data_IF_932507551568
#
_entry.id   IF_932507551568
#
_cell.length_a   1.000
_cell.length_b   1.000
_cell.length_c   1.000
_cell.angle_alpha   90.00
_cell.angle_beta   90.00
_cell.angle_gamma   90.00
#
_symmetry.space_group_name_H-M   'P 1'
#
loop_
_entity.id
_entity.type
_entity.pdbx_description
1 polymer ?
#
# COMPACT_ATOMS: atom_id res chain seq x y z
N UNK A 1 -3.29 7.24 2.69
CA UNK A 1 -3.74 6.52 3.74
C UNK A 1 -2.38 6.10 4.43
N UNK A 2 -2.08 6.01 5.42
CA UNK A 2 -1.28 5.69 6.28
C UNK A 2 -1.55 4.46 7.37
N UNK A 3 -2.10 3.26 6.94
CA UNK A 3 -2.00 2.01 7.30
C UNK A 3 -1.38 1.43 8.73
N UNK A 4 -1.96 1.41 9.79
CA UNK A 4 -1.40 1.08 10.68
C UNK A 4 -0.63 -0.36 10.97
N UNK A 5 0.43 -0.40 11.31
CA UNK A 5 0.51 -2.15 11.89
C UNK A 5 -0.34 -3.15 13.29
N UNK A 6 -0.28 -4.06 13.73
CA UNK A 6 -0.51 -4.47 14.23
C UNK A 6 -1.48 -6.20 13.92
N UNK A 7 -2.63 -6.20 13.29
CA UNK A 7 -3.62 -4.91 13.57
C UNK A 7 -4.16 -4.57 14.78
N UNK A 8 -4.13 -5.00 15.90
CA UNK A 8 -4.32 -4.99 17.63
C UNK A 8 -3.60 -3.90 17.86
N UNK A 9 -2.46 -3.11 17.07
CA UNK A 9 -2.12 -1.59 17.76
C UNK A 9 -3.28 -0.44 17.49
N UNK A 10 -2.49 0.80 17.47
CA UNK A 10 -3.24 2.19 17.44
C UNK A 10 -2.43 3.12 16.68
N UNK A 11 -3.02 4.18 16.08
CA UNK A 11 -1.96 5.07 15.80
C UNK A 11 -1.81 5.92 16.66
N UNK A 12 -1.05 6.78 17.23
CA UNK A 12 -0.97 7.83 18.17
C UNK A 12 -0.05 9.01 17.73
N UNK A 13 -0.42 10.20 18.01
CA UNK A 13 0.55 11.22 17.67
C UNK A 13 2.17 11.52 17.99
N UNK A 14 2.53 10.56 17.39
CA UNK A 14 4.23 10.14 18.85
C UNK A 14 5.43 10.71 17.00
N UNK A 15 6.14 11.87 17.37
CA UNK A 15 6.86 12.40 16.19
C UNK A 15 7.88 10.89 15.99
N UNK A 16 8.11 10.37 17.00
CA UNK A 16 9.69 9.14 16.87
C UNK A 16 8.37 8.02 15.81
N UNK A 17 7.35 7.65 15.18
CA UNK A 17 6.75 7.03 15.18
C UNK A 17 6.34 7.35 13.51
N UNK A 18 5.94 8.81 13.06
CA UNK A 18 5.50 9.46 12.72
C UNK A 18 6.74 10.47 11.52
N UNK A 19 7.68 9.88 11.15
CA UNK A 19 8.92 10.65 10.48
C UNK A 19 8.53 10.87 9.30
N UNK A 20 7.60 10.10 8.89
CA UNK A 20 7.30 10.47 7.42
C UNK A 20 6.28 11.41 7.29
N UNK A 21 5.11 11.79 7.67
CA UNK A 21 4.55 12.98 8.36
C UNK A 21 4.97 14.43 7.50
N UNK A 22 5.70 15.03 8.07
CA UNK A 22 6.50 15.94 8.14
C UNK A 22 7.11 16.42 6.61
N UNK A 23 7.21 14.62 5.93
CA UNK A 23 8.36 14.56 5.26
C UNK A 23 7.35 14.74 4.39
N UNK A 24 6.36 13.95 3.86
CA UNK A 24 4.67 14.15 2.75
C UNK A 24 4.68 15.38 2.78
N UNK A 25 3.96 16.14 4.03
CA UNK A 25 3.59 17.83 4.19
C UNK A 25 4.06 18.52 3.67
N UNK A 26 5.47 18.41 4.18
CA UNK A 26 6.38 19.65 2.54
C UNK A 26 6.35 19.43 1.70
N UNK A 27 6.15 18.16 0.78
CA UNK A 27 5.68 17.71 -0.58
C UNK A 27 4.20 18.04 -1.36
N UNK A 28 3.34 18.54 0.12
CA UNK A 28 1.91 19.07 -0.12
C UNK A 28 1.31 17.86 0.26
N UNK A 29 1.37 16.88 0.52
CA UNK A 29 0.29 16.00 0.83
C UNK A 29 -0.28 15.79 2.03
N UNK A 30 -1.52 15.49 1.83
CA UNK A 30 -2.17 15.28 3.29
C UNK A 30 -2.14 13.83 3.84
N UNK A 31 -1.97 13.32 5.00
CA UNK A 31 -1.73 12.09 5.67
C UNK A 31 -2.90 11.95 6.80
N UNK A 32 -3.67 10.66 6.67
CA UNK A 32 -4.97 9.99 6.71
C UNK A 32 -4.35 9.18 7.47
N UNK A 33 -4.46 9.23 8.94
CA UNK A 33 -4.05 7.75 9.47
C UNK A 33 -5.82 7.75 10.26
N UNK A 34 -5.74 6.48 10.25
CA UNK A 34 -7.33 5.68 11.44
C UNK A 34 -6.98 4.76 11.94
N UNK A 35 -7.80 4.60 13.45
CA UNK A 35 -7.78 3.54 14.25
C UNK A 35 -9.36 3.50 13.75
N UNK A 36 -8.98 2.56 12.50
CA UNK A 36 -10.15 1.33 12.05
C UNK A 36 -10.53 0.30 13.33
N UNK A 37 -11.72 -0.56 12.82
CA UNK A 37 -11.87 -1.66 13.38
C UNK A 37 -10.78 -2.39 13.17
N UNK A 38 -10.46 -3.73 14.43
CA UNK A 38 -9.21 -4.20 14.99
C UNK A 38 -8.40 -3.33 15.90
N UNK A 39 -8.50 -2.27 15.33
CA UNK A 39 -7.47 -1.46 16.30
C UNK A 39 -7.72 -1.43 17.97
N UNK A 40 -6.72 -1.30 18.58
CA UNK A 40 -6.42 -1.56 20.36
C UNK A 40 -7.03 0.19 20.82
N UNK A 41 -7.14 0.03 22.24
CA UNK A 41 -7.76 1.25 23.35
C UNK A 41 -9.04 1.63 22.70
N UNK A 42 -9.77 0.51 22.34
CA UNK A 42 -11.15 1.11 21.90
C UNK A 42 -12.07 -0.17 22.41
N UNK A 43 -11.82 -1.01 23.32
CA UNK A 43 -12.67 -1.99 23.71
C UNK A 43 -11.66 -3.29 23.33
N UNK A 44 -11.83 -4.79 23.71
CA UNK A 44 -11.90 -5.97 22.84
C UNK A 44 -12.52 -6.13 21.95
N UNK A 45 -14.26 -5.54 22.08
CA UNK A 45 -15.31 -5.96 20.94
C UNK A 45 -14.41 -5.16 19.87
N UNK A 46 -14.48 -4.27 19.89
CA UNK A 46 -14.24 -3.37 18.20
C UNK A 46 -12.43 -4.09 17.57
N UNK A 47 -11.86 -4.48 19.05
CA UNK A 47 -10.59 -5.12 18.42
C UNK A 47 -10.74 -6.43 17.43
N UNK A 48 -11.44 -7.40 18.35
CA UNK A 48 -11.84 -9.12 18.36
C UNK A 48 -12.35 -8.84 16.62
N UNK A 49 -13.79 -8.40 16.54
CA UNK A 49 -14.28 -8.20 15.28
C UNK A 49 -13.83 -7.91 13.79
N UNK A 50 -12.33 -7.55 14.15
CA UNK A 50 -11.69 -8.20 12.96
C UNK A 50 -11.27 -9.16 12.85
N UNK A 51 -10.96 -10.21 13.62
CA UNK A 51 -10.80 -11.78 13.79
C UNK A 51 -11.26 -12.24 12.59
N UNK A 52 -10.65 -13.18 11.16
CA UNK A 52 -11.13 -13.41 10.08
C UNK A 52 -11.85 -12.64 9.42
N UNK A 53 -11.45 -11.55 9.49
CA UNK A 53 -12.15 -10.29 8.34
C UNK A 53 -11.17 -9.40 7.77
N UNK A 54 -9.37 -9.93 7.97
CA UNK A 54 -9.13 -8.84 7.86
C UNK A 54 -8.94 -8.23 6.22
N UNK A 55 -8.58 -6.66 5.73
CA UNK A 55 -9.45 -6.27 4.95
C UNK A 55 -10.47 -5.92 4.31
N UNK A 56 -11.41 -6.82 4.95
CA UNK A 56 -12.90 -6.97 4.28
C UNK A 56 -13.77 -5.62 5.48
N UNK A 57 -13.46 -5.77 6.75
CA UNK A 57 -14.06 -4.85 7.39
C UNK A 57 -13.65 -3.34 7.97
N UNK A 58 -11.97 -3.32 7.66
CA UNK A 58 -11.17 -2.12 7.60
C UNK A 58 -10.95 -1.66 6.72
N UNK A 59 -10.76 -2.24 5.52
CA UNK A 59 -10.77 -1.19 3.68
C UNK A 59 -11.88 0.10 3.83
N UNK A 60 -13.16 -0.78 4.15
CA UNK A 60 -14.28 0.19 3.52
C UNK A 60 -14.06 1.52 4.51
N UNK A 61 -14.00 1.69 5.46
CA UNK A 61 -13.69 2.68 6.71
C UNK A 61 -12.92 3.08 6.29
N UNK A 62 -11.86 3.01 5.72
CA UNK A 62 -10.54 3.96 5.06
C UNK A 62 -11.38 4.79 4.00
N UNK A 63 -11.80 3.82 2.92
CA UNK A 63 -12.27 4.61 1.97
C UNK A 63 -13.73 5.50 2.15
N UNK A 64 -14.54 5.15 3.13
CA UNK A 64 -15.42 6.19 3.54
C UNK A 64 -14.98 7.61 4.01
N UNK A 65 -13.62 7.21 4.66
CA UNK A 65 -13.28 8.98 5.19
C UNK A 65 -12.46 9.51 4.55
N UNK A 66 -11.97 8.93 3.03
CA UNK A 66 -11.52 9.25 2.41
C UNK A 66 -12.60 9.90 1.29
N UNK A 67 -13.74 9.67 1.13
CA UNK A 67 -15.11 10.03 0.33
C UNK A 67 -15.60 11.15 1.36
N UNK A 68 -15.34 10.98 2.94
CA UNK A 68 -15.47 12.04 3.44
C UNK A 68 -15.20 13.33 3.29
N UNK A 69 -13.81 13.63 3.16
CA UNK A 69 -12.86 14.55 3.18
C UNK A 69 -12.55 14.92 1.74
N UNK A 70 -13.39 13.80 0.82
CA UNK A 70 -13.56 14.52 -0.51
C UNK A 70 -14.48 15.75 -0.65
N UNK A 71 -15.93 15.19 0.17
CA UNK A 71 -16.96 15.72 0.09
C UNK A 71 -16.72 17.19 1.06
N UNK A 72 -15.68 17.37 1.58
CA UNK A 72 -15.32 18.24 2.63
C UNK A 72 -14.53 19.40 1.69
N UNK A 73 -13.73 18.88 0.67
CA UNK A 73 -12.80 19.65 0.18
C UNK A 73 -11.60 19.90 0.33
N UNK A 74 -10.68 18.74 1.70
CA UNK A 74 -9.79 18.38 2.45
C UNK A 74 -8.75 17.91 1.07
N UNK A 75 -9.25 16.72 0.36
CA UNK A 75 -8.51 15.93 -0.09
C UNK A 75 -8.40 16.05 -1.44
N UNK A 76 -7.92 15.99 -2.78
CA UNK A 76 -8.24 16.03 -4.02
C UNK A 76 -8.30 14.49 -4.31
N UNK A 77 -8.04 14.15 -6.02
CA UNK A 77 -8.57 13.19 -6.81
C UNK A 77 -7.45 11.95 -6.42
N UNK A 78 -6.17 12.40 -6.09
CA UNK A 78 -5.27 11.58 -5.99
C UNK A 78 -4.68 11.17 -5.05
N UNK A 79 -5.35 9.73 -4.33
CA UNK A 79 -4.50 9.49 -3.52
C UNK A 79 -3.80 7.91 -3.05
N UNK A 80 -2.72 7.56 -2.65
CA UNK A 80 -2.39 6.88 -2.84
C UNK A 80 -2.29 6.16 -1.01
N UNK A 81 -2.10 4.63 -0.65
CA UNK A 81 -1.48 4.12 0.27
C UNK A 81 0.12 3.78 0.40
N UNK A 82 -0.08 3.64 1.96
CA UNK A 82 1.41 2.93 2.67
C UNK A 82 0.75 1.86 3.81
N UNK A 83 1.57 1.44 3.76
CA UNK A 83 1.58 0.95 5.60
C UNK A 83 2.63 -0.30 5.72
N UNK A 84 2.96 -0.08 7.35
CA UNK A 84 4.43 -1.09 7.38
C UNK A 84 3.97 -2.47 7.98
N UNK A 85 4.12 -4.01 8.18
CA UNK A 85 3.48 -4.88 8.88
C UNK A 85 2.48 -5.13 8.32
N UNK A 86 1.36 -5.39 8.90
CA UNK A 86 -0.61 -5.44 9.28
C UNK A 86 -0.69 -4.42 7.94
N UNK A 87 -0.06 -3.03 8.00
CA UNK A 87 -0.23 -1.85 7.18
C UNK A 87 -0.27 -2.08 5.90
N UNK A 88 0.96 -3.23 5.97
CA UNK A 88 1.56 -3.70 4.42
C UNK A 88 0.76 -4.39 3.80
N UNK A 89 0.36 -5.36 4.56
CA UNK A 89 -0.97 -6.37 4.49
C UNK A 89 -2.07 -5.56 3.56
N UNK A 90 -2.37 -4.54 4.53
CA UNK A 90 -3.59 -3.94 4.02
C UNK A 90 -3.70 -2.95 3.24
N UNK A 91 -2.36 -2.23 2.52
CA UNK A 91 -2.04 -1.67 1.56
C UNK A 91 -2.03 -2.44 0.42
N UNK A 92 -1.15 -3.59 0.51
CA UNK A 92 -1.46 -4.69 -1.04
C UNK A 92 -3.12 -5.41 -0.82
N UNK A 93 -3.68 -5.25 -0.09
CA UNK A 93 -4.89 -5.73 -0.11
C UNK A 93 -5.90 -4.45 -0.74
N UNK A 94 -5.84 -2.79 -0.23
CA UNK A 94 -6.01 -2.08 -0.78
C UNK A 94 -5.85 -1.75 -2.33
N UNK A 95 -4.31 -1.79 -2.78
CA UNK A 95 -4.23 -1.89 -3.98
C UNK A 95 -4.75 -3.20 -4.93
N UNK A 96 -5.52 -3.80 -4.71
CA UNK A 96 -5.96 -5.33 -4.83
C UNK A 96 -7.70 -5.10 -5.02
N UNK A 97 -8.22 -4.39 -4.38
CA UNK A 97 -9.54 -3.69 -4.30
C UNK A 97 -10.09 -1.85 -4.32
N UNK A 98 -9.34 -1.46 -4.85
CA UNK A 98 -9.62 -0.17 -4.60
C UNK A 98 -8.93 0.25 -5.88
N UNK A 99 -9.39 0.31 -7.55
CA UNK A 99 -8.78 0.85 -8.27
C UNK A 99 -8.54 2.51 -8.64
N UNK A 100 -8.75 3.31 -7.78
CA UNK A 100 -8.71 4.67 -7.55
C UNK A 100 -7.45 4.87 -7.06
N UNK A 101 -6.73 4.33 -6.24
CA UNK A 101 -5.69 4.49 -5.91
C UNK A 101 -4.22 4.94 -7.06
N UNK A 102 -3.51 5.65 -6.81
CA UNK A 102 -2.50 6.40 -7.53
C UNK A 102 -1.15 5.80 -7.45
N UNK A 103 -0.77 5.10 -6.49
CA UNK A 103 0.31 4.62 -5.87
C UNK A 103 0.15 3.40 -4.54
N UNK A 104 1.14 2.49 -4.45
CA UNK A 104 1.13 2.06 -3.24
C UNK A 104 2.40 2.09 -2.50
N UNK A 105 2.56 2.02 -1.47
CA UNK A 105 4.04 1.37 -0.65
C UNK A 105 3.62 0.16 0.40
N UNK A 106 4.30 -0.91 -0.08
CA UNK A 106 3.84 -2.26 0.69
C UNK A 106 5.68 -2.50 1.68
N UNK A 107 5.29 -2.32 2.99
CA UNK A 107 6.49 -2.41 3.33
C UNK A 107 6.47 -3.18 4.76
N UNK A 108 7.12 -4.21 4.74
CA UNK A 108 7.06 -5.60 5.38
C UNK A 108 5.56 -6.31 6.29
N UNK A 109 5.06 -6.55 4.81
CA UNK A 109 4.05 -6.45 4.50
C UNK A 109 3.39 -7.94 5.15
N UNK A 110 2.28 -8.54 4.84
CA UNK A 110 2.14 -10.27 4.46
C UNK A 110 1.37 -10.23 3.31
N UNK A 111 1.70 -10.51 2.51
CA UNK A 111 1.26 -10.64 1.01
C UNK A 111 0.35 -12.09 0.73
N UNK A 112 0.74 -13.03 1.60
CA UNK A 112 0.40 -14.57 1.22
C UNK A 112 0.18 -15.17 3.14
N UNK A 113 -1.21 -14.93 3.33
CA UNK A 113 -1.47 -16.06 4.67
C UNK A 113 -0.99 -17.13 4.69
N UNK A 114 -0.98 -18.09 4.38
CA UNK A 114 -0.87 -19.55 3.83
C UNK A 114 0.74 -19.62 4.52
N UNK A 115 1.56 -19.11 3.69
CA UNK A 115 2.80 -19.25 4.03
C UNK A 115 3.74 -18.72 5.10
N UNK A 116 2.94 -17.43 5.46
CA UNK A 116 3.16 -16.50 6.51
C UNK A 116 3.18 -17.43 7.70
N UNK A 117 2.06 -18.30 8.08
CA UNK A 117 1.41 -19.22 8.90
C UNK A 117 2.66 -19.88 9.42
N UNK A 118 3.98 -20.45 8.42
CA UNK A 118 4.55 -21.39 8.46
C UNK A 118 6.40 -20.67 8.61
N UNK A 119 6.21 -19.79 8.11
CA UNK A 119 7.69 -19.19 7.73
C UNK A 119 8.01 -17.59 9.11
N UNK A 120 6.73 -17.33 9.38
CA UNK A 120 7.01 -16.23 10.73
C UNK A 120 7.30 -16.71 11.78
N UNK A 121 8.00 -15.95 12.70
CA UNK A 121 8.56 -16.21 14.31
C UNK A 121 7.63 -16.18 14.90
N UNK A 122 6.16 -15.41 14.50
CA UNK A 122 4.82 -15.55 14.51
C UNK A 122 3.84 -15.72 14.33
N UNK A 123 4.03 -16.41 13.55
CA UNK A 123 2.75 -16.79 12.00
C UNK A 123 1.69 -18.37 12.99
N UNK A 124 2.96 -18.88 14.07
CA UNK A 124 1.92 -20.31 14.32
C UNK A 124 0.69 -20.07 15.23
N UNK A 125 0.48 -18.94 15.96
CA UNK A 125 -0.13 -18.42 16.50
C UNK A 125 -0.59 -16.95 16.42
N UNK A 126 -0.36 -16.27 15.56
CA UNK A 126 -0.68 -14.66 15.07
C UNK A 126 -1.87 -15.65 13.68
N UNK A 127 -1.18 -16.47 12.91
CA UNK A 127 -2.81 -17.03 11.73
C UNK A 127 -3.49 -17.26 11.99
N UNK A 128 -3.66 -18.46 13.29
CA UNK A 128 -4.84 -19.10 14.01
C UNK A 128 -5.91 -18.19 14.32
N UNK A 129 -4.89 -16.89 15.28
CA UNK A 129 -5.80 -16.01 15.88
C UNK A 129 -6.47 -15.19 15.05
N UNK A 130 -6.13 -14.35 14.11
CA UNK A 130 -6.06 -13.91 13.11
C UNK A 130 -7.25 -13.96 12.70
N UNK A 131 -7.28 -15.11 12.09
CA UNK A 131 -8.36 -15.69 10.81
C UNK A 131 -9.42 -16.79 12.04
N UNK A 132 -9.32 -16.70 13.23
CA UNK A 132 -10.20 -17.46 14.05
C UNK A 132 -10.62 -18.99 13.72
N UNK A 133 -9.52 -19.49 13.33
CA UNK A 133 -9.16 -21.20 13.23
C UNK A 133 -7.99 -21.78 12.40
N UNK A 134 -7.43 -22.61 12.62
CA UNK A 134 -6.31 -23.23 12.01
C UNK A 134 -6.21 -23.22 10.91
N UNK A 135 -4.85 -23.21 9.48
CA UNK A 135 -4.76 -23.18 8.60
C UNK A 135 -5.35 -23.91 7.68
N UNK A 136 -5.11 -25.59 8.56
CA UNK A 136 -5.83 -26.53 7.69
C UNK A 136 -7.02 -27.16 7.68
N UNK A 137 -7.89 -25.82 8.59
CA UNK A 137 -9.21 -26.01 8.61
C UNK A 137 -10.12 -25.09 7.69
N UNK A 138 -9.57 -24.00 7.58
CA UNK A 138 -9.79 -22.74 6.91
C UNK A 138 -8.79 -22.04 5.78
N UNK A 139 -8.34 -23.23 5.33
CA UNK A 139 -7.37 -23.19 3.99
C UNK A 139 -8.12 -21.74 3.47
N UNK A 140 -9.22 -22.10 2.66
CA UNK A 140 -9.81 -20.89 1.79
C UNK A 140 -10.18 -19.83 1.88
N UNK A 141 -10.31 -19.29 3.16
CA UNK A 141 -9.94 -18.64 4.01
C UNK A 141 -9.02 -17.45 3.97
N UNK A 142 -7.98 -18.22 4.53
CA UNK A 142 -6.44 -17.80 4.22
C UNK A 142 -6.15 -16.99 2.88
N UNK A 143 -6.75 -18.59 1.91
CA UNK A 143 -6.50 -17.89 0.38
C UNK A 143 -7.46 -16.78 -0.28
N UNK A 144 -8.22 -16.34 0.06
CA UNK A 144 -9.53 -15.41 0.12
C UNK A 144 -8.89 -14.31 0.31
N UNK A 145 -8.41 -14.20 1.85
CA UNK A 145 -7.57 -12.68 2.70
C UNK A 145 -6.09 -12.94 2.47
N UNK A 146 -5.47 -13.28 1.27
CA UNK A 146 -4.39 -13.34 1.08
C UNK A 146 -4.15 -12.52 -0.17
N UNK A 147 -3.59 -11.31 0.09
CA UNK A 147 -3.26 -10.10 -1.39
C UNK A 147 -2.96 -10.99 -2.35
N UNK A 148 -1.82 -11.51 -2.41
CA UNK A 148 -1.08 -12.40 -3.37
C UNK A 148 -1.98 -13.31 -4.30
N UNK A 149 -3.44 -13.65 -3.77
CA UNK A 149 -3.94 -14.00 -4.77
C UNK A 149 -5.22 -13.53 -5.78
N UNK A 150 -5.07 -11.95 -5.28
CA UNK A 150 -5.83 -10.55 -6.33
C UNK A 150 -4.78 -9.65 -6.95
N UNK A 151 -3.57 -10.40 -7.29
CA UNK A 151 -2.82 -9.14 -7.89
C UNK A 151 -3.22 -8.98 -9.38
N UNK A 152 -4.09 -9.59 -9.77
CA UNK A 152 -4.46 -9.61 -10.84
C UNK A 152 -5.25 -8.04 -11.25
N UNK A 153 -5.52 -7.47 -10.10
CA UNK A 153 -6.18 -6.18 -10.14
C UNK A 153 -5.89 -5.54 -9.49
N UNK A 154 -4.46 -5.68 -9.32
CA UNK A 154 -3.67 -4.14 -9.24
C UNK A 154 -2.98 -3.71 -10.61
N UNK A 155 -3.43 -2.24 -10.39
CA UNK A 155 -2.94 -1.11 -11.47
C UNK A 155 -1.97 -0.39 -11.51
N UNK A 156 -2.21 -0.10 -10.01
CA UNK A 156 -1.42 0.96 -9.10
C UNK A 156 0.09 0.89 -9.20
N UNK A 157 1.13 1.73 -9.73
CA UNK A 157 2.42 1.75 -9.05
C UNK A 157 2.18 1.52 -7.57
N UNK A 158 3.69 -0.03 -7.79
CA UNK A 158 3.51 -0.56 -6.51
C UNK A 158 5.45 -0.24 -6.17
N UNK A 159 5.34 -0.16 -4.44
CA UNK A 159 6.61 -0.13 -4.04
C UNK A 159 6.91 -1.32 -2.92
N UNK A 160 7.97 -1.81 -2.74
CA UNK A 160 7.73 -3.12 -2.05
C UNK A 160 9.36 -2.28 -0.88
N UNK A 161 9.03 -2.20 0.85
CA UNK A 161 10.24 -2.60 1.17
C UNK A 161 10.37 -3.32 2.40
N UNK A 162 11.91 -3.91 2.03
CA UNK A 162 11.54 -4.86 2.71
C UNK A 162 12.99 -5.36 3.17
N UNK A 163 12.85 -5.80 4.95
CA UNK A 163 14.12 -5.98 5.50
C UNK A 163 14.88 -7.08 4.96
N UNK A 164 15.79 -7.21 5.13
CA UNK A 164 16.51 -9.18 4.46
C UNK A 164 16.23 -10.03 5.66
N UNK A 165 16.47 -9.72 6.76
CA UNK A 165 16.30 -10.14 8.02
C UNK A 165 14.99 -9.76 8.73
N UNK A 166 13.81 -9.50 8.07
CA UNK A 166 12.70 -9.76 8.91
C UNK A 166 12.30 -10.98 8.75
N UNK A 167 12.13 -11.64 10.37
CA UNK A 167 11.57 -12.60 10.59
C UNK A 167 10.30 -12.82 10.90
N UNK A 168 9.25 -11.43 11.42
CA UNK A 168 8.07 -11.25 11.33
C UNK A 168 6.64 -11.19 9.78
N UNK A 169 7.48 -10.75 9.04
CA UNK A 169 7.12 -10.35 7.92
C UNK A 169 7.93 -11.08 7.00
N UNK A 170 8.67 -12.64 6.43
CA UNK A 170 9.17 -12.97 6.45
C UNK A 170 9.82 -12.21 4.50
N UNK A 171 11.03 -12.23 4.16
CA UNK A 171 11.67 -11.67 3.05
C UNK A 171 10.26 -12.20 1.45
N UNK A 172 9.91 -13.52 1.87
CA UNK A 172 9.33 -14.18 0.60
C UNK A 172 8.09 -13.45 0.51
N UNK A 173 7.69 -13.26 1.78
CA UNK A 173 6.17 -12.53 1.34
C UNK A 173 6.10 -11.18 0.67
N UNK A 174 7.54 -10.50 0.36
CA UNK A 174 7.92 -9.08 -0.76
C UNK A 174 8.15 -9.76 -2.21
N UNK A 175 8.64 -11.15 -1.68
CA UNK A 175 9.31 -11.54 -3.35
C UNK A 175 8.14 -12.27 -3.82
N UNK A 176 7.74 -12.96 -2.62
CA UNK A 176 6.10 -13.37 -4.08
C UNK A 176 5.66 -12.18 -4.43
N UNK A 177 5.08 -11.13 -3.77
CA UNK A 177 4.58 -10.11 -4.54
C UNK A 177 5.10 -9.44 -5.48
N UNK A 178 6.66 -8.91 -5.13
CA UNK A 178 7.26 -8.63 -6.59
C UNK A 178 7.19 -9.91 -7.72
N UNK A 179 7.86 -10.65 -7.82
CA UNK A 179 7.41 -11.95 -9.00
C UNK A 179 6.03 -11.79 -9.57
N UNK A 180 5.12 -11.84 -8.72
CA UNK A 180 3.46 -12.02 -9.45
C UNK A 180 3.08 -10.97 -9.98
N UNK A 181 3.63 -9.54 -9.28
CA UNK A 181 3.76 -8.01 -10.51
C UNK A 181 4.34 -7.84 -11.33
N UNK A 182 5.40 -8.75 -11.26
CA UNK A 182 6.45 -8.41 -12.48
C UNK A 182 5.82 -9.56 -13.53
N UNK A 183 5.52 -10.19 -13.36
CA UNK A 183 5.04 -11.53 -14.23
C UNK A 183 3.66 -11.35 -15.10
N UNK A 184 2.73 -10.65 -14.17
CA UNK A 184 1.12 -9.70 -14.52
C UNK A 184 2.05 -8.78 -15.35
N UNK A 185 2.73 -8.01 -15.76
CA UNK A 185 3.71 -7.10 -16.58
C UNK A 185 3.15 -5.89 -17.27
N UNK A 186 1.80 -5.27 -16.28
CA UNK A 186 1.41 -4.20 -16.66
C UNK A 186 1.40 -3.00 -15.37
N UNK A 187 1.54 -3.32 -14.57
CA UNK A 187 2.10 -2.26 -13.77
C UNK A 187 3.67 -2.25 -13.01
N UNK A 188 4.18 -1.01 -12.57
CA UNK A 188 5.50 -0.21 -12.18
C UNK A 188 5.36 -0.79 -11.07
N UNK A 189 6.32 -1.97 -10.75
CA UNK A 189 6.78 -2.77 -9.53
C UNK A 189 8.22 -2.64 -9.14
N UNK A 190 8.51 -1.94 -8.15
CA UNK A 190 9.56 -1.72 -7.32
C UNK A 190 9.95 -2.48 -5.72
N UNK A 191 10.95 -3.19 -5.93
CA UNK A 191 11.69 -3.51 -4.74
C UNK A 191 13.04 -3.17 -4.16
N UNK A 192 13.13 -2.34 -3.12
CA UNK A 192 14.24 -2.25 -1.72
C UNK A 192 14.18 -3.07 -0.62
N UNK A 193 14.98 -3.77 -1.01
CA UNK A 193 15.76 -4.54 0.26
C UNK A 193 17.30 -4.10 0.66
N UNK A 194 16.58 -4.26 2.01
CA UNK A 194 17.50 -3.57 3.23
C UNK A 194 18.56 -4.59 3.85
N UNK A 195 19.86 -4.81 3.42
CA UNK A 195 19.96 -5.91 4.05
C UNK A 195 20.67 -5.81 5.43
N UNK A 196 20.73 -7.12 5.95
CA UNK A 196 20.57 -6.95 7.56
C UNK A 196 19.39 -6.27 8.27
N UNK A 197 18.51 -6.00 7.68
CA UNK A 197 17.05 -5.08 7.98
C UNK A 197 16.17 -5.53 8.77
N UNK A 198 15.80 -5.63 9.80
CA UNK A 198 14.40 -6.49 10.53
C UNK A 198 13.23 -6.09 10.50
N UNK A 199 12.13 -6.24 11.13
CA UNK A 199 10.96 -5.78 10.76
C UNK A 199 11.48 -4.40 11.49
N UNK A 200 11.92 -4.32 12.33
CA UNK A 200 11.73 -2.67 12.91
C UNK A 200 12.39 -1.66 12.10
N UNK A 201 13.19 -2.29 10.77
CA UNK A 201 13.88 -1.01 10.09
C UNK A 201 14.01 0.26 9.88
N UNK A 202 12.34 0.75 9.76
CA UNK A 202 12.08 2.00 9.80
C UNK A 202 12.44 3.00 11.19
N UNK A 203 12.22 2.27 12.05
CA UNK A 203 12.41 3.07 13.56
C UNK A 203 13.39 2.12 14.19
N UNK A 204 14.01 1.52 14.14
CA UNK A 204 15.30 1.18 15.23
C UNK A 204 16.34 0.60 14.40
N UNK A 205 16.31 0.48 12.98
CA UNK A 205 17.23 0.02 11.93
C UNK A 205 18.45 0.78 11.95
N UNK A 206 19.23 0.73 10.95
CA UNK A 206 20.75 1.36 10.94
C UNK A 206 20.41 2.96 10.49
N UNK A 207 20.90 3.77 11.17
CA UNK A 207 20.56 5.02 10.39
C UNK A 207 20.79 5.46 8.61
N UNK A 208 21.08 5.14 8.55
CA UNK A 208 21.29 5.49 6.15
C UNK A 208 20.11 4.23 6.50
N UNK A 209 19.59 2.88 6.84
CA UNK A 209 18.54 2.25 6.45
C UNK A 209 17.24 3.30 6.45
N UNK A 210 17.01 3.95 7.88
CA UNK A 210 15.60 5.28 8.00
C UNK A 210 16.50 5.96 6.74
N UNK A 211 17.04 6.50 6.97
CA UNK A 211 16.98 7.63 5.86
C UNK A 211 16.88 7.51 4.25
N UNK A 212 17.59 6.32 4.02
CA UNK A 212 16.58 5.92 2.58
C UNK A 212 15.26 5.35 2.50
N UNK A 213 14.63 4.54 3.44
CA UNK A 213 14.13 3.95 3.81
C UNK A 213 12.76 5.28 3.54
N UNK A 214 13.31 6.48 4.17
CA UNK A 214 12.23 7.25 4.06
C UNK A 214 12.06 8.39 2.65
N UNK A 215 13.10 8.44 2.07
CA UNK A 215 13.61 8.59 1.14
C UNK A 215 12.89 8.35 -0.09
N UNK A 216 12.83 7.46 -0.44
CA UNK A 216 12.23 6.17 -1.11
C UNK A 216 10.89 5.97 -1.20
N UNK A 217 10.40 6.15 -0.40
CA UNK A 217 9.39 6.39 0.30
C UNK A 217 8.36 7.17 -0.56
N UNK A 218 9.00 8.52 -0.12
CA UNK A 218 8.82 10.21 -0.42
C UNK A 218 8.59 10.01 -1.95
N UNK A 219 9.66 9.84 -2.73
CA UNK A 219 10.07 9.90 -4.19
C UNK A 219 9.07 8.89 -4.84
N UNK A 220 9.29 7.94 -4.46
CA UNK A 220 7.55 7.02 -4.85
C UNK A 220 6.94 7.56 -5.08
N UNK A 221 6.19 7.94 -4.13
CA UNK A 221 4.52 8.88 -3.85
C UNK A 221 4.62 10.06 -4.93
N UNK A 222 5.62 11.21 -4.79
CA UNK A 222 5.76 12.21 -5.61
C UNK A 222 5.70 11.68 -7.16
N UNK A 223 6.68 11.04 -8.00
CA UNK A 223 6.73 10.00 -9.05
C UNK A 223 5.26 9.69 -9.50
N UNK A 224 4.55 9.08 -8.46
CA UNK A 224 3.00 8.89 -8.92
C UNK A 224 2.29 9.97 -8.93
N UNK A 225 2.21 10.96 -8.27
CA UNK A 225 1.57 12.11 -8.62
C UNK A 225 1.91 12.70 -10.10
N UNK A 226 3.06 12.92 -10.01
CA UNK A 226 3.58 13.67 -11.69
C UNK A 226 3.13 12.67 -12.57
N UNK A 227 3.15 11.41 -12.55
CA UNK A 227 2.77 10.52 -13.88
C UNK A 227 0.90 11.00 -14.14
N UNK A 228 0.49 11.08 -13.51
CA UNK A 228 -0.90 11.58 -13.38
C UNK A 228 -1.50 12.90 -13.60
N UNK A 229 -0.49 14.01 -13.47
CA UNK A 229 -0.74 15.00 -13.95
C UNK A 229 -0.23 14.95 -15.44
N UNK A 230 1.02 14.55 -15.85
CA UNK A 230 1.03 14.40 -17.36
C UNK A 230 0.14 13.85 -18.00
N UNK A 231 -0.54 12.45 -17.59
CA UNK A 231 -1.15 11.85 -18.34
C UNK A 231 -2.94 12.93 -18.94
N UNK A 232 -3.18 13.92 -17.32
CA UNK A 232 -4.53 14.38 -17.65
C UNK A 232 -4.29 15.47 -18.75
N UNK A 233 -3.05 16.02 -18.79
CA UNK A 233 -2.27 17.19 -20.02
C UNK A 233 -2.53 16.70 -21.02
N UNK A 234 -2.26 15.47 -21.20
CA UNK A 234 -2.06 14.52 -22.73
C UNK A 234 -3.54 14.31 -23.34
N UNK A 235 -4.77 14.58 -22.92
CA UNK A 235 -5.86 14.39 -23.34
C UNK A 235 -6.79 15.14 -23.35
N UNK A 236 -6.50 16.74 -23.14
CA UNK A 236 -6.91 17.82 -23.30
C UNK A 236 -6.38 18.15 -24.35
N UNK A 237 -5.03 17.98 -25.20
CA UNK A 237 -4.73 18.19 -26.32
C UNK A 237 -5.74 17.78 -27.43
N UNK A 238 -6.84 18.11 -28.18
CA UNK A 238 -7.00 18.31 -29.27
C UNK A 238 -6.10 18.15 -30.44
N UNK A 239 -5.82 17.72 -31.25
CA UNK A 239 -4.73 18.33 -33.08
C UNK A 239 -5.68 19.58 -33.52
N UNK A 240 -5.48 20.37 -33.55
CA UNK A 240 -5.49 21.62 -34.19
C UNK A 240 -5.74 21.24 -35.79
N UNK A 241 -6.80 21.11 -36.39
CA UNK A 241 -7.24 20.91 -37.87
C UNK A 241 -6.67 22.04 -38.78
N UNK A 242 -4.91 21.85 -39.62
CA UNK A 242 -4.53 22.42 -40.40
C UNK A 242 -5.65 22.40 -41.33
N UNK A 243 -5.58 23.50 -41.76
CA UNK A 243 -6.38 23.81 -43.10
C UNK A 243 -5.41 23.90 -44.42
N UNK A 244 -5.67 22.59 -45.06
CA UNK A 244 -4.33 22.79 -46.60
C UNK A 244 -5.70 23.97 -47.33
N UNK A 245 -5.05 24.56 -47.51
CA UNK A 245 -4.92 25.85 -48.57
C UNK A 245 -4.42 25.40 -49.81
N UNK A 246 -5.45 24.51 -50.74
CA UNK A 246 -5.01 24.47 -52.29
C UNK A 246 -4.86 25.74 -53.06
N UNK A 247 -3.69 26.25 -53.45
CA UNK A 247 -3.17 27.27 -54.25
C UNK A 247 -3.24 26.31 -55.61
N UNK A 248 -4.11 26.56 -56.62
CA UNK A 248 -4.11 26.45 -58.29
C UNK A 248 -3.00 26.85 -58.53
N UNK A 249 -2.25 26.72 -59.31
CA UNK A 249 -1.09 27.33 -60.13
C UNK A 249 -1.76 26.16 -61.60
N UNK A 250 -2.91 27.04 -62.41
CA UNK A 250 -2.89 26.67 -64.28
C UNK A 250 -1.73 27.31 -64.74
N UNK A 251 -1.25 26.69 -65.77
CA UNK A 251 -0.40 27.52 -67.39
C UNK A 251 0.97 27.94 -66.98
N UNK A 252 1.64 27.38 -67.65
CA UNK A 252 2.82 27.25 -68.81
C UNK A 252 3.79 26.10 -69.40
#
# INVERSE_FOLDING_TARGET
MDMHGGPHSMVSFGYERCVHWPLLLQHGWAVLALNTVGSSSYGDEFASRLCGHWGELDLPQWQAAVEHLRSEGVVGRDVACFGHSYGGYLSAWALSHDPSLIAGVVSGGITNLESHTGTSDSGYYVGPYSMCGELHEMRDRYRALSPINHVANIHAPTLILQGQDDERCPVGQGEELLGALIRKGDVKVEMMLFPGGSHHLSSTGRPSHRATYYRVLVDWLESARVGTATTVRGHDAKPARGKEEREDLADA
#
